data_IF_448831781334
#
_entry.id   IF_448831781334
#
_cell.length_a   1.000
_cell.length_b   1.000
_cell.length_c   1.000
_cell.angle_alpha   90.00
_cell.angle_beta   90.00
_cell.angle_gamma   90.00
#
_symmetry.space_group_name_H-M   'P 1'
#
loop_
_entity.id
_entity.type
_entity.pdbx_description
1 polymer ?
#
# COMPACT_ATOMS: atom_id res chain seq x y z
N UNK A 1 -2.58 0.57 27.96
CA UNK A 1 -4.01 -0.13 27.83
C UNK A 1 -4.66 -0.08 26.88
N UNK A 2 -4.07 -1.00 25.78
CA UNK A 2 -4.97 -0.92 24.47
C UNK A 2 -6.51 -0.45 24.81
N UNK A 3 -6.75 0.65 24.52
CA UNK A 3 -8.15 0.78 24.01
C UNK A 3 -9.13 -0.44 23.37
N UNK A 4 -10.40 -0.68 23.93
CA UNK A 4 -10.58 -2.02 23.02
C UNK A 4 -11.66 -0.87 22.26
N UNK A 5 -11.66 -1.46 21.18
CA UNK A 5 -12.28 -0.65 19.39
C UNK A 5 -13.73 -1.75 19.44
N UNK A 6 -14.53 -1.91 20.84
CA UNK A 6 -15.69 -2.85 20.69
C UNK A 6 -16.58 -2.47 19.58
N UNK A 7 -16.86 -1.48 19.24
CA UNK A 7 -17.98 -1.74 17.51
C UNK A 7 -17.04 -1.71 16.48
N UNK A 8 -15.86 -1.23 16.25
CA UNK A 8 -15.03 -1.69 14.72
C UNK A 8 -15.18 -3.21 14.41
N UNK A 9 -15.24 -3.40 13.19
CA UNK A 9 -15.50 -4.12 12.20
C UNK A 9 -13.85 -4.61 11.32
N UNK A 10 -13.18 -5.50 11.54
CA UNK A 10 -11.68 -5.31 10.53
C UNK A 10 -12.15 -5.71 9.31
N UNK A 11 -11.64 -4.53 8.13
CA UNK A 11 -11.76 -4.71 6.97
C UNK A 11 -11.25 -6.24 6.63
N UNK A 12 -11.63 -6.79 4.86
CA UNK A 12 -11.75 -8.03 4.53
C UNK A 12 -10.99 -7.69 3.22
N UNK A 13 -9.66 -8.49 2.92
CA UNK A 13 -8.83 -8.32 1.57
C UNK A 13 -10.15 -8.81 0.50
N UNK A 14 -10.24 -10.49 1.10
CA UNK A 14 -10.96 -11.27 -0.27
C UNK A 14 -12.61 -10.67 -0.30
N UNK A 15 -12.90 -9.80 0.45
CA UNK A 15 -14.25 -8.85 -0.13
C UNK A 15 -14.41 -7.56 -0.40
N UNK A 16 -14.38 -7.47 -1.53
CA UNK A 16 -14.95 -5.75 -1.61
C UNK A 16 -15.30 -4.90 -0.84
N UNK A 17 -14.04 -3.71 -0.20
CA UNK A 17 -14.89 -2.84 0.40
C UNK A 17 -16.29 -2.21 -0.08
N UNK A 18 -16.88 -1.19 0.62
CA UNK A 18 -18.26 -0.87 -0.13
C UNK A 18 -17.87 0.79 -0.24
N UNK A 19 -18.28 1.81 -1.14
CA UNK A 19 -17.71 2.79 -1.71
C UNK A 19 -17.06 3.94 -0.48
N UNK A 20 -18.27 3.29 0.36
CA UNK A 20 -17.98 4.35 1.56
C UNK A 20 -16.99 3.98 2.38
N UNK A 21 -16.38 2.47 2.65
CA UNK A 21 -15.16 2.31 3.16
C UNK A 21 -13.96 2.30 2.13
N UNK A 22 -14.06 2.53 1.34
CA UNK A 22 -12.84 2.79 0.22
C UNK A 22 -12.87 4.67 0.12
N UNK A 23 -13.70 5.09 0.48
CA UNK A 23 -13.53 6.84 0.75
C UNK A 23 -12.73 6.82 2.07
N UNK A 24 -13.14 6.57 3.36
CA UNK A 24 -12.92 6.37 4.36
C UNK A 24 -11.23 5.83 4.02
N UNK A 25 -10.82 5.10 3.84
CA UNK A 25 -9.39 4.84 3.33
C UNK A 25 -8.30 5.49 2.89
N UNK A 26 -8.99 6.39 1.93
CA UNK A 26 -8.47 7.24 0.98
C UNK A 26 -8.10 8.70 2.03
N UNK A 27 -9.33 9.10 2.57
CA UNK A 27 -8.96 10.46 4.08
C UNK A 27 -7.88 9.74 4.83
N UNK A 28 -7.77 8.52 5.23
CA UNK A 28 -7.17 8.25 6.56
C UNK A 28 -5.41 8.54 5.71
N UNK A 29 -5.87 7.56 4.61
CA UNK A 29 -4.23 7.52 3.78
C UNK A 29 -3.70 9.04 3.56
N UNK A 30 -4.76 10.09 3.08
CA UNK A 30 -4.20 11.69 2.69
C UNK A 30 -3.88 12.59 4.03
N UNK A 31 -4.56 12.00 5.41
CA UNK A 31 -4.62 12.25 6.83
C UNK A 31 -3.19 12.10 7.08
N UNK A 32 -2.88 10.91 6.84
CA UNK A 32 -1.40 10.48 7.36
C UNK A 32 -0.21 11.07 6.74
N UNK A 33 -0.47 11.03 5.02
CA UNK A 33 0.73 11.58 3.95
C UNK A 33 0.64 12.68 4.21
N UNK A 34 -0.51 13.73 4.72
CA UNK A 34 -0.77 15.28 4.92
C UNK A 34 -0.04 15.56 5.79
N UNK A 35 -0.04 15.00 7.14
CA UNK A 35 1.09 15.20 8.24
C UNK A 35 2.38 15.24 7.86
N UNK A 36 2.80 14.86 7.27
CA UNK A 36 4.40 14.26 7.08
C UNK A 36 4.95 14.84 5.63
N UNK A 37 3.64 15.69 4.63
CA UNK A 37 3.98 15.73 3.46
C UNK A 37 5.02 16.82 2.67
N UNK A 38 6.45 16.07 2.40
CA UNK A 38 7.63 16.35 1.99
C UNK A 38 8.42 17.53 3.52
N UNK A 39 8.47 16.92 4.35
CA UNK A 39 8.94 17.42 6.21
C UNK A 39 10.19 17.04 6.27
N UNK A 40 11.16 17.98 6.25
CA UNK A 40 12.70 17.71 5.79
C UNK A 40 12.95 16.68 7.55
N UNK A 41 12.53 16.84 8.62
CA UNK A 41 12.51 15.87 9.63
C UNK A 41 12.24 14.17 9.10
N UNK A 42 11.68 13.85 7.88
CA UNK A 42 11.69 12.74 7.69
C UNK A 42 13.50 11.92 7.25
N UNK A 43 13.85 13.06 6.81
CA UNK A 43 15.49 12.43 6.41
C UNK A 43 16.21 12.67 7.79
N UNK A 44 15.70 12.37 8.78
CA UNK A 44 16.51 12.15 10.21
C UNK A 44 15.86 11.44 10.81
N UNK A 45 14.92 10.70 10.62
CA UNK A 45 14.17 9.11 11.08
C UNK A 45 14.79 8.53 10.80
N UNK A 46 15.50 7.54 12.07
CA UNK A 46 16.59 6.42 11.70
C UNK A 46 16.08 5.03 11.57
N UNK A 47 14.85 5.11 11.77
CA UNK A 47 13.86 3.45 11.68
C UNK A 47 13.18 3.40 10.89
N UNK A 48 12.48 4.50 9.61
CA UNK A 48 11.63 4.50 8.65
C UNK A 48 12.30 4.00 7.65
N UNK A 49 14.08 4.78 7.44
CA UNK A 49 14.47 4.49 6.09
C UNK A 49 15.72 3.33 5.70
N UNK A 50 15.38 2.55 7.59
CA UNK A 50 16.18 1.31 7.26
C UNK A 50 17.81 1.48 7.51
N UNK A 51 18.36 2.66 7.90
CA UNK A 51 19.73 2.92 7.87
C UNK A 51 20.47 2.47 8.82
N UNK A 52 20.06 1.70 9.69
CA UNK A 52 20.35 0.69 10.60
C UNK A 52 19.75 -0.45 10.48
N UNK A 53 19.00 -0.74 9.81
CA UNK A 53 18.03 -2.42 9.62
C UNK A 53 19.72 -3.34 9.03
N UNK A 54 19.81 -4.29 10.39
CA UNK A 54 20.79 -5.39 10.06
C UNK A 54 19.44 -6.60 10.05
N UNK A 55 19.35 -7.20 8.47
CA UNK A 55 20.73 -7.36 7.23
C UNK A 55 19.85 -5.82 6.67
N UNK A 56 20.83 -6.06 5.71
CA UNK A 56 21.08 -4.95 4.76
C UNK A 56 20.13 -5.09 3.36
N UNK A 57 19.25 -3.57 2.77
CA UNK A 57 18.72 -3.69 2.05
C UNK A 57 18.55 -4.85 1.09
N UNK A 58 17.67 -5.36 1.34
CA UNK A 58 17.23 -6.85 -0.19
C UNK A 58 16.93 -5.83 -1.23
N UNK A 59 18.21 -7.00 -2.07
CA UNK A 59 18.31 -6.32 -3.63
C UNK A 59 16.74 -7.04 -4.11
N UNK A 60 15.95 -5.71 -4.44
CA UNK A 60 14.35 -5.91 -4.89
C UNK A 60 14.73 -6.61 -6.39
N UNK A 61 16.01 -6.46 -7.38
CA UNK A 61 16.13 -7.08 -8.46
C UNK A 61 16.22 -8.31 -8.48
N UNK A 62 17.01 -8.37 -7.89
CA UNK A 62 17.72 -10.00 -7.38
C UNK A 62 16.23 -10.86 -6.95
N UNK A 63 15.37 -10.43 -5.82
CA UNK A 63 14.17 -11.31 -5.43
C UNK A 63 13.58 -11.13 -6.50
N UNK A 64 13.43 -10.25 -7.45
CA UNK A 64 12.05 -10.43 -8.23
C UNK A 64 12.69 -11.00 -9.76
N UNK A 65 13.81 -10.82 -9.57
CA UNK A 65 14.27 -11.61 -10.81
C UNK A 65 14.58 -13.48 -10.40
N UNK A 66 14.15 -14.02 -8.96
CA UNK A 66 14.50 -14.90 -8.59
C UNK A 66 13.20 -15.84 -8.71
N UNK A 67 12.28 -14.86 -8.02
CA UNK A 67 11.01 -15.53 -7.85
C UNK A 67 9.72 -14.99 -8.60
N UNK A 68 10.14 -14.33 -10.32
CA UNK A 68 8.90 -14.02 -10.71
C UNK A 68 9.11 -15.20 -12.10
N UNK A 69 10.10 -16.34 -12.53
CA UNK A 69 9.99 -17.54 -12.91
C UNK A 69 9.31 -18.41 -12.40
N UNK A 70 9.24 -18.99 -11.09
CA UNK A 70 8.60 -19.94 -10.03
C UNK A 70 7.28 -19.04 -9.93
N UNK A 71 7.18 -18.05 -10.01
CA UNK A 71 5.34 -17.15 -9.95
C UNK A 71 4.64 -17.77 -11.13
N UNK A 72 5.44 -17.56 -12.90
CA UNK A 72 4.66 -18.06 -13.81
C UNK A 72 4.57 -19.61 -13.67
N UNK A 73 5.55 -20.56 -13.13
CA UNK A 73 5.34 -21.26 -13.61
C UNK A 73 4.62 -22.01 -12.58
N UNK A 74 4.63 -21.70 -11.43
CA UNK A 74 3.09 -22.05 -10.75
C UNK A 74 1.70 -21.06 -11.12
N UNK A 75 1.89 -20.66 -11.45
CA UNK A 75 0.73 -19.26 -11.86
C UNK A 75 0.14 -19.36 -13.61
N UNK A 76 0.76 -20.14 -14.44
CA UNK A 76 0.99 -20.02 -15.52
C UNK A 76 -0.50 -19.39 -16.50
N UNK A 77 -1.05 -20.72 -15.93
CA UNK A 77 -2.55 -20.21 -16.47
C UNK A 77 -3.49 -19.40 -15.89
N UNK A 78 -2.82 -18.82 -14.91
CA UNK A 78 -3.57 -17.54 -14.21
C UNK A 78 -2.90 -16.38 -14.78
N UNK A 79 -2.02 -16.43 -15.51
CA UNK A 79 -1.23 -15.18 -15.89
C UNK A 79 -1.91 -14.81 -17.10
N UNK A 80 -2.19 -13.29 -17.54
CA UNK A 80 -2.56 -12.98 -18.31
C UNK A 80 -1.40 -12.72 -19.36
N UNK A 81 -1.18 -12.82 -20.86
CA UNK A 81 -0.33 -12.38 -21.94
C UNK A 81 0.08 -10.95 -21.27
N UNK A 82 -0.79 -10.24 -20.86
CA UNK A 82 -0.06 -8.65 -20.42
C UNK A 82 0.66 -8.57 -19.11
N UNK A 83 0.04 -9.12 -18.41
CA UNK A 83 0.79 -9.75 -16.88
C UNK A 83 2.41 -10.52 -17.32
N UNK A 84 2.33 -11.31 -17.90
CA UNK A 84 3.56 -11.36 -18.85
C UNK A 84 4.69 -10.38 -18.99
N UNK A 85 3.67 -9.90 -19.97
CA UNK A 85 4.81 -8.64 -20.51
C UNK A 85 5.08 -7.36 -19.46
N UNK A 86 4.49 -7.22 -18.55
CA UNK A 86 4.04 -6.25 -17.49
C UNK A 86 5.72 -6.93 -16.54
N UNK A 87 5.20 -8.24 -16.11
CA UNK A 87 6.06 -8.72 -15.55
C UNK A 87 7.57 -8.97 -15.77
N UNK A 88 7.64 -9.44 -16.58
CA UNK A 88 9.03 -9.33 -17.52
C UNK A 88 9.69 -8.23 -17.54
N UNK A 89 8.81 -6.82 -18.13
CA UNK A 89 9.55 -5.81 -17.87
C UNK A 89 10.48 -5.24 -16.92
N UNK A 90 9.87 -5.81 -15.64
CA UNK A 90 10.38 -5.49 -14.79
C UNK A 90 11.40 -6.09 -13.97
N UNK A 91 11.80 -6.85 -14.84
CA UNK A 91 13.26 -7.80 -13.99
C UNK A 91 14.22 -7.18 -14.51
N UNK A 92 14.88 -7.02 -13.46
CA UNK A 92 16.15 -5.80 -13.02
C UNK A 92 16.11 -4.64 -13.40
N UNK A 93 14.70 -4.22 -13.31
CA UNK A 93 14.46 -2.45 -13.31
C UNK A 93 13.21 -2.53 -12.11
N UNK A 94 13.24 -3.13 -11.06
CA UNK A 94 11.97 -3.13 -10.10
C UNK A 94 12.91 -2.11 -8.58
N UNK A 95 13.84 -2.07 -8.74
CA UNK A 95 14.91 -0.88 -8.17
C UNK A 95 14.73 0.60 -8.37
N UNK A 96 15.06 0.27 -9.96
CA UNK A 96 14.96 1.71 -10.91
C UNK A 96 13.66 2.57 -10.90
N UNK A 97 12.41 1.79 -10.68
CA UNK A 97 11.30 1.81 -10.57
C UNK A 97 10.72 2.52 -9.23
N UNK A 98 11.12 2.18 -8.20
CA UNK A 98 11.20 2.62 -6.64
C UNK A 98 12.09 4.04 -6.50
N UNK A 99 13.58 4.24 -7.30
CA UNK A 99 13.98 5.35 -7.25
C UNK A 99 13.73 6.36 -8.29
N UNK A 100 13.05 5.75 -9.14
CA UNK A 100 12.02 7.17 -9.55
C UNK A 100 11.10 8.08 -9.09
N UNK A 101 10.48 7.29 -8.09
CA UNK A 101 8.92 8.08 -7.01
C UNK A 101 10.23 8.98 -6.44
N UNK A 102 10.66 9.85 -6.46
CA UNK A 102 11.83 10.54 -5.48
C UNK A 102 10.95 11.92 -4.79
N UNK A 103 9.40 12.60 -5.03
CA UNK A 103 8.79 13.30 -4.54
C UNK A 103 7.60 13.90 -4.91
N UNK A 104 7.03 14.13 -3.17
CA UNK A 104 7.09 14.67 -2.72
C UNK A 104 7.06 13.86 -1.73
N UNK A 105 7.62 13.27 -0.83
CA UNK A 105 7.89 12.04 0.58
C UNK A 105 7.53 12.26 1.06
N UNK A 106 6.55 11.32 2.24
CA UNK A 106 5.69 11.24 3.28
C UNK A 106 5.96 10.09 3.74
N UNK A 107 5.36 10.30 5.36
CA UNK A 107 5.26 9.13 5.74
C UNK A 107 4.62 7.87 5.39
N UNK A 108 4.52 6.79 4.80
CA UNK A 108 3.75 5.94 4.15
C UNK A 108 3.46 4.66 5.54
N UNK A 109 2.19 4.07 4.89
CA UNK A 109 2.09 2.52 5.40
C UNK A 109 2.90 1.41 4.84
N UNK A 110 3.07 1.07 3.93
CA UNK A 110 3.88 0.19 3.02
C UNK A 110 2.56 -1.14 3.11
N UNK A 111 2.09 -0.83 3.83
CA UNK A 111 0.76 -2.15 3.26
C UNK A 111 -0.42 -1.99 4.17
N UNK A 112 -0.80 -0.73 3.03
CA UNK A 112 -2.53 -0.32 3.56
C UNK A 112 -3.26 -0.86 2.50
N UNK A 113 -4.27 -2.15 3.48
CA UNK A 113 -4.98 -2.90 2.72
C UNK A 113 -6.22 -3.25 3.67
N UNK A 114 -7.29 -3.49 3.27
CA UNK A 114 -8.17 -3.70 3.95
C UNK A 114 -7.96 -4.48 5.34
N UNK A 115 -7.32 -5.65 5.40
CA UNK A 115 -7.16 -6.42 6.90
C UNK A 115 -6.14 -5.81 7.73
N UNK A 116 -5.66 -4.53 7.62
CA UNK A 116 -5.13 -3.34 8.17
C UNK A 116 -5.85 -2.23 8.49
N UNK A 117 -7.05 -2.42 8.50
CA UNK A 117 -8.36 -0.95 8.55
C UNK A 117 -9.38 -1.91 9.70
N UNK A 118 -9.88 -1.18 10.89
CA UNK A 118 -10.83 -1.53 11.49
C UNK A 118 -11.97 -0.42 11.51
N UNK A 119 -13.06 -0.99 10.75
CA UNK A 119 -13.97 0.26 10.60
C UNK A 119 -15.49 0.36 11.37
N UNK A 120 -15.49 1.64 12.03
CA UNK A 120 -17.21 1.65 12.62
C UNK A 120 -17.77 3.04 11.84
N UNK A 121 -18.49 2.55 10.73
CA UNK A 121 -19.77 3.01 10.31
C UNK A 121 -20.81 3.96 11.23
N UNK A 122 -20.94 3.66 12.34
CA UNK A 122 -21.92 4.36 13.03
C UNK A 122 -21.18 4.84 13.98
N UNK A 123 -19.83 5.52 14.10
CA UNK A 123 -19.07 6.39 14.88
C UNK A 123 -18.41 7.02 13.48
N UNK A 124 -18.87 9.29 13.58
CA UNK A 124 -18.64 9.63 12.79
C UNK A 124 -17.45 10.08 12.74
N UNK A 125 -17.32 10.63 14.88
CA UNK A 125 -16.21 11.13 14.78
C UNK A 125 -14.48 10.15 14.65
N UNK A 126 -14.48 8.87 14.58
CA UNK A 126 -13.81 7.65 14.75
C UNK A 126 -13.93 6.30 13.66
N UNK A 127 -14.59 6.73 12.35
CA UNK A 127 -15.21 5.94 11.45
C UNK A 127 -14.29 4.76 11.03
N UNK A 128 -12.48 5.11 11.43
CA UNK A 128 -11.64 4.14 10.80
C UNK A 128 -10.32 4.47 10.94
N UNK A 129 -9.59 3.14 11.61
CA UNK A 129 -8.26 3.16 12.52
C UNK A 129 -7.61 2.38 11.53
N UNK A 130 -6.18 2.67 11.07
CA UNK A 130 -5.26 2.01 10.59
C UNK A 130 -4.13 1.08 11.74
N UNK A 131 -4.26 -0.08 11.62
CA UNK A 131 -3.16 -0.52 12.28
C UNK A 131 -2.06 -1.36 11.55
N UNK A 132 -1.41 -2.21 12.34
CA UNK A 132 -0.47 -2.91 11.77
C UNK A 132 1.04 -1.68 10.96
N UNK A 133 1.55 -1.15 11.81
CA UNK A 133 2.36 -0.25 11.04
C UNK A 133 4.01 -0.84 10.82
N UNK A 134 4.18 -1.99 11.00
CA UNK A 134 5.57 -2.69 11.03
C UNK A 134 6.15 -2.44 9.59
N UNK A 135 5.63 -1.76 8.73
CA UNK A 135 6.36 -1.71 7.58
C UNK A 135 6.10 0.06 6.90
N UNK A 136 6.02 0.41 8.28
CA UNK A 136 5.84 1.89 7.56
C UNK A 136 6.92 2.57 7.24
N UNK A 137 7.19 3.32 6.29
CA UNK A 137 8.65 4.03 5.62
C UNK A 137 8.46 5.18 5.44
N UNK A 138 9.45 5.97 4.81
CA UNK A 138 9.21 7.28 4.03
C UNK A 138 8.90 7.02 2.38
N UNK A 139 8.38 7.01 1.69
CA UNK A 139 7.43 7.42 0.37
C UNK A 139 7.48 8.31 -0.09
N UNK A 140 6.75 7.71 -1.32
CA UNK A 140 5.70 8.69 -1.88
C UNK A 140 4.13 8.06 -1.61
N UNK A 141 3.05 8.83 -1.01
CA UNK A 141 1.82 8.62 -0.39
C UNK A 141 1.09 7.53 -1.46
N UNK A 142 0.80 7.73 -2.83
CA UNK A 142 0.82 7.67 -3.64
C UNK A 142 0.90 5.91 -3.72
N UNK A 143 1.54 5.44 -3.23
CA UNK A 143 1.94 3.97 -3.49
C UNK A 143 1.27 3.49 -1.90
N UNK A 144 0.63 3.77 -1.44
CA UNK A 144 -0.70 3.21 -0.13
C UNK A 144 -1.71 3.19 -0.76
N UNK A 145 -2.01 4.31 -2.00
CA UNK A 145 -3.29 4.01 -2.59
C UNK A 145 -3.21 3.21 -3.46
N UNK A 146 -2.42 2.92 -4.23
CA UNK A 146 -1.88 2.14 -5.58
C UNK A 146 -2.15 0.96 -5.09
N UNK A 147 -1.40 0.61 -3.95
CA UNK A 147 -1.42 -0.63 -3.11
C UNK A 147 -3.01 -1.20 -2.99
N UNK A 148 -3.64 -0.15 -2.03
CA UNK A 148 -5.06 -0.07 -1.73
C UNK A 148 -5.81 -0.54 -2.85
N UNK A 149 -5.63 -0.20 -3.72
CA UNK A 149 -6.87 0.38 -4.92
C UNK A 149 -6.19 -1.44 -5.56
N UNK A 150 -4.89 -1.78 -5.78
CA UNK A 150 -5.08 -2.70 -6.75
C UNK A 150 -5.29 -4.10 -5.51
N UNK A 151 -5.12 -4.30 -4.47
CA UNK A 151 -5.21 -5.47 -3.48
C UNK A 151 -6.92 -5.49 -3.26
N UNK A 152 -7.47 -4.47 -3.29
CA UNK A 152 -9.06 -4.52 -1.99
C UNK A 152 -10.19 -4.59 -3.42
N UNK A 153 -9.57 -4.45 -4.66
CA UNK A 153 -11.04 -4.57 -5.79
C UNK A 153 -10.41 -5.79 -6.98
N UNK A 154 -11.28 -6.05 -7.33
CA UNK A 154 -10.86 -6.74 -8.81
C UNK A 154 -10.58 -5.55 -10.04
N UNK A 155 -10.92 -6.10 -10.96
CA UNK A 155 -9.71 -5.40 -12.72
C UNK A 155 -10.88 -4.61 -12.64
N UNK A 156 -12.22 -4.93 -12.90
CA UNK A 156 -13.52 -4.18 -12.88
C UNK A 156 -13.85 -2.88 -12.36
N UNK A 157 -14.11 -3.91 -11.17
CA UNK A 157 -14.61 -3.00 -10.24
C UNK A 157 -13.25 -1.39 -9.64
N UNK A 158 -12.25 -2.01 -9.73
CA UNK A 158 -11.11 -1.32 -9.47
C UNK A 158 -11.08 0.28 -10.71
N UNK A 159 -11.41 -0.35 -11.81
CA UNK A 159 -11.24 0.94 -13.07
C UNK A 159 -12.69 1.39 -12.76
N UNK A 160 -13.73 1.00 -12.30
CA UNK A 160 -14.99 1.90 -12.06
C UNK A 160 -14.68 3.19 -10.96
N UNK A 161 -14.06 2.13 -9.92
CA UNK A 161 -13.81 3.33 -8.69
C UNK A 161 -12.42 4.39 -8.73
N UNK A 162 -11.73 3.65 -9.46
CA UNK A 162 -10.16 4.65 -9.21
C UNK A 162 -9.94 5.90 -9.69
N UNK A 163 -10.57 6.44 -10.59
CA UNK A 163 -10.89 8.03 -10.48
C UNK A 163 -11.36 8.92 -9.30
N UNK A 164 -12.67 7.85 -8.83
CA UNK A 164 -12.80 8.88 -7.77
C UNK A 164 -12.16 8.62 -6.53
N UNK A 165 -11.77 7.80 -6.03
CA UNK A 165 -10.76 7.06 -5.32
C UNK A 165 -9.22 8.72 -5.46
N UNK A 166 -8.94 9.11 -6.64
CA UNK A 166 -7.85 9.92 -6.74
C UNK A 166 -8.59 11.34 -7.11
N UNK A 167 -9.54 11.66 -7.28
CA UNK A 167 -10.16 13.14 -6.76
C UNK A 167 -10.19 13.47 -6.09
N UNK A 168 -11.37 12.29 -4.88
CA UNK A 168 -11.39 12.67 -3.23
C UNK A 168 -10.55 13.15 -2.83
#
# INVERSE_FOLDING_TARGET
>A
KMHELPTHAQGNQLAEPSRNEALLAVDAAASIHAAWWGDPMLDTLDWPNGTKAVPPPLDVDMLYAMFWPAFCDRYGDRVSADMHIVGEAFVGKLGDHFEQRASPRCLTHNDFRPDNMLFDLNDATKPIVIVDWQTTGVGVGIGDIAYYAGTAFDAESRRAIEPELLHH
#
